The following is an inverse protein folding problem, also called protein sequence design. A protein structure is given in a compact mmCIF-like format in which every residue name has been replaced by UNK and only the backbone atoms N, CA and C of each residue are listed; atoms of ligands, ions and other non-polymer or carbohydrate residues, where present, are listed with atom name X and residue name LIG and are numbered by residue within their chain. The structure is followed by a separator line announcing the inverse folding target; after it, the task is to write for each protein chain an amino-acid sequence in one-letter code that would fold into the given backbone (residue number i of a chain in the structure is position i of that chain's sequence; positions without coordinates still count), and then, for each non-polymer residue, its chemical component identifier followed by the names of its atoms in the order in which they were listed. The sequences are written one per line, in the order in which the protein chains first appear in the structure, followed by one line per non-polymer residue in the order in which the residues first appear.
data_IF_562875981001
#
_entry.id   IF_562875981001
#
_cell.length_a   1.000
_cell.length_b   1.000
_cell.length_c   1.000
_cell.angle_alpha   90.00
_cell.angle_beta   90.00
_cell.angle_gamma   90.00
#
_symmetry.space_group_name_H-M   'P 1'
#
loop_
_entity.id
_entity.type
_entity.pdbx_description
1 polymer ?
#
# COMPACT_ATOMS: atom_id res chain seq x y z
N UNK A 1 64.28 5.63 -86.43
CA UNK A 1 63.66 6.80 -85.74
C UNK A 1 63.76 6.01 -84.07
N UNK A 2 64.31 6.27 -83.38
CA UNK A 2 64.11 5.17 -81.94
C UNK A 2 63.64 5.92 -81.21
N UNK A 3 62.93 5.72 -80.32
CA UNK A 3 62.21 6.40 -79.16
C UNK A 3 63.01 6.11 -77.89
N UNK A 4 63.66 7.29 -77.02
CA UNK A 4 63.50 7.26 -75.66
C UNK A 4 62.90 7.18 -74.48
N UNK A 5 62.81 6.21 -73.83
CA UNK A 5 62.40 6.09 -72.55
C UNK A 5 63.53 6.01 -71.48
N UNK A 6 63.04 7.05 -70.02
CA UNK A 6 63.70 7.31 -69.19
C UNK A 6 63.22 7.14 -68.20
N UNK A 7 63.09 6.79 -67.11
CA UNK A 7 62.12 6.60 -66.02
C UNK A 7 62.84 7.43 -64.64
N UNK A 8 62.13 7.74 -63.84
CA UNK A 8 62.32 7.80 -61.88
C UNK A 8 61.21 8.87 -61.52
N UNK A 9 60.75 8.05 -60.85
CA UNK A 9 60.73 8.18 -59.57
C UNK A 9 60.17 9.20 -58.76
N UNK A 10 59.12 8.59 -58.07
CA UNK A 10 58.19 9.37 -57.12
C UNK A 10 59.26 10.17 -55.41
N UNK A 11 58.28 11.48 -54.87
CA UNK A 11 58.18 11.41 -53.75
C UNK A 11 57.01 12.21 -53.05
N UNK A 12 55.74 11.86 -52.30
CA UNK A 12 55.53 12.42 -51.19
C UNK A 12 55.61 14.07 -50.74
N UNK A 13 54.03 14.70 -50.28
CA UNK A 13 53.75 15.52 -49.31
C UNK A 13 52.47 15.32 -49.08
N UNK A 14 52.02 15.08 -47.80
CA UNK A 14 50.75 14.84 -46.93
C UNK A 14 50.15 15.81 -46.35
N UNK A 15 49.14 16.26 -46.57
CA UNK A 15 48.32 17.50 -45.83
C UNK A 15 46.92 16.65 -46.07
N UNK A 16 46.17 16.66 -44.27
CA UNK A 16 45.10 16.03 -43.89
C UNK A 16 44.09 17.43 -43.93
N UNK A 17 42.55 17.82 -44.10
CA UNK A 17 42.23 19.10 -43.90
C UNK A 17 41.70 18.05 -42.68
N UNK A 18 41.34 18.95 -41.52
CA UNK A 18 40.88 18.38 -40.40
C UNK A 18 39.25 19.35 -40.15
N UNK A 19 38.10 18.46 -40.42
CA UNK A 19 37.07 18.78 -40.47
C UNK A 19 36.27 19.10 -39.07
N UNK A 20 36.04 19.92 -38.61
CA UNK A 20 35.61 20.76 -37.93
C UNK A 20 33.77 20.17 -37.76
N UNK A 21 33.37 19.11 -37.13
CA UNK A 21 32.21 18.65 -36.60
C UNK A 21 31.79 19.64 -35.76
N UNK A 22 30.50 20.71 -36.23
CA UNK A 22 29.89 21.02 -34.25
C UNK A 22 28.93 20.27 -34.27
N UNK A 23 29.20 19.52 -32.61
CA UNK A 23 28.43 18.35 -32.48
C UNK A 23 27.00 18.81 -32.07
N UNK A 24 25.83 19.43 -32.47
CA UNK A 24 24.58 20.12 -32.36
C UNK A 24 24.23 19.09 -32.16
N UNK A 25 24.20 18.74 -30.46
CA UNK A 25 23.26 17.74 -29.82
C UNK A 25 22.07 18.79 -29.77
N UNK A 26 21.08 18.43 -30.51
CA UNK A 26 19.74 19.01 -30.03
C UNK A 26 19.06 18.18 -29.00
N UNK A 27 18.89 18.34 -27.95
CA UNK A 27 18.33 17.79 -26.83
C UNK A 27 16.79 17.95 -27.09
N UNK A 28 16.39 16.74 -27.77
CA UNK A 28 14.67 16.95 -27.85
C UNK A 28 14.07 17.32 -26.04
N UNK A 29 13.47 18.13 -25.65
CA UNK A 29 12.91 18.32 -24.91
C UNK A 29 12.50 16.74 -24.20
N UNK A 30 12.57 16.36 -23.19
CA UNK A 30 12.09 15.19 -22.37
C UNK A 30 10.56 15.22 -22.33
N UNK A 31 9.67 14.57 -22.86
CA UNK A 31 7.76 14.53 -22.84
C UNK A 31 8.08 14.70 -21.23
N UNK A 32 8.04 15.82 -20.04
CA UNK A 32 7.27 15.04 -18.91
C UNK A 32 6.17 15.11 -19.04
N UNK A 33 5.86 14.35 -19.05
CA UNK A 33 4.39 12.82 -18.98
C UNK A 33 3.88 14.21 -17.71
N UNK A 34 2.69 14.66 -18.00
CA UNK A 34 2.18 15.53 -17.15
C UNK A 34 1.00 14.78 -16.61
N UNK A 35 1.98 14.24 -14.86
CA UNK A 35 0.43 13.87 -14.16
C UNK A 35 -0.66 13.66 -14.69
N UNK A 36 -1.53 12.36 -14.51
CA UNK A 36 -3.17 12.62 -15.34
C UNK A 36 -3.69 13.75 -13.72
N UNK A 37 -4.46 14.58 -14.44
CA UNK A 37 -4.91 15.46 -13.16
C UNK A 37 -5.77 15.26 -11.87
N UNK A 38 -5.25 15.03 -10.78
CA UNK A 38 -5.40 14.54 -9.57
C UNK A 38 -4.69 13.63 -8.93
N UNK A 39 -3.32 13.54 -9.46
CA UNK A 39 -2.68 12.88 -8.74
C UNK A 39 -1.34 13.22 -8.04
N UNK A 40 -1.28 12.48 -7.09
CA UNK A 40 -0.12 12.98 -5.87
C UNK A 40 1.60 12.87 -5.90
N UNK A 41 2.26 13.89 -5.88
CA UNK A 41 3.49 13.15 -6.15
C UNK A 41 3.42 12.21 -4.96
N UNK A 42 4.86 11.56 -5.06
CA UNK A 42 5.44 10.60 -3.92
C UNK A 42 5.92 10.52 -2.99
N UNK A 43 6.19 11.88 -2.55
CA UNK A 43 6.57 12.46 -1.36
C UNK A 43 5.10 12.99 -0.26
N UNK A 44 4.05 13.93 -1.24
CA UNK A 44 2.83 13.49 -0.53
C UNK A 44 2.47 12.58 -0.24
N UNK A 45 2.29 11.19 -0.81
CA UNK A 45 1.89 9.92 -0.44
C UNK A 45 2.41 9.29 0.48
N UNK A 46 3.53 9.62 0.84
CA UNK A 46 4.87 9.15 2.05
C UNK A 46 4.23 10.07 3.21
N UNK A 47 3.95 10.89 3.03
CA UNK A 47 3.71 11.92 4.29
C UNK A 47 2.08 11.44 4.60
N UNK A 48 1.37 11.57 3.23
CA UNK A 48 0.29 11.31 3.44
C UNK A 48 0.42 9.69 4.46
N UNK A 49 0.17 8.96 3.91
CA UNK A 49 0.31 7.22 4.86
C UNK A 49 1.55 7.43 6.10
N UNK A 50 2.37 7.74 6.05
CA UNK A 50 3.17 8.20 7.57
C UNK A 50 2.31 8.66 8.34
N UNK A 51 0.97 9.88 8.36
CA UNK A 51 0.68 10.39 9.33
C UNK A 51 -0.57 9.79 9.51
N UNK A 52 -1.51 9.12 8.86
CA UNK A 52 -2.14 8.22 9.17
C UNK A 52 -2.08 6.69 9.35
N UNK A 53 -1.05 6.27 9.46
CA UNK A 53 -0.40 5.01 9.71
C UNK A 53 0.11 4.93 11.48
N UNK A 54 -0.58 3.99 11.90
CA UNK A 54 -0.20 3.74 13.38
C UNK A 54 -0.07 2.57 13.76
N UNK A 55 1.15 1.80 14.52
CA UNK A 55 1.34 0.76 14.54
C UNK A 55 0.87 0.31 16.15
N UNK A 56 0.12 -0.85 15.83
CA UNK A 56 -1.13 -1.61 16.72
C UNK A 56 -0.01 -2.53 17.52
N UNK A 57 -0.43 -2.25 19.10
CA UNK A 57 0.37 -3.32 19.54
C UNK A 57 -0.24 -4.26 20.58
N UNK A 58 -0.07 -5.61 20.53
CA UNK A 58 -1.01 -6.22 21.05
C UNK A 58 -0.44 -7.37 21.72
N UNK A 59 -0.49 -7.31 22.93
CA UNK A 59 0.68 -7.76 23.79
C UNK A 59 2.15 -7.70 23.89
N UNK A 60 2.86 -8.82 23.38
CA UNK A 60 4.46 -8.67 23.15
C UNK A 60 4.47 -8.57 21.20
N UNK A 61 3.25 -9.14 20.64
CA UNK A 61 3.15 -8.86 19.25
C UNK A 61 2.63 -7.03 18.54
N UNK A 62 3.03 -6.95 17.13
CA UNK A 62 2.52 -5.77 17.12
C UNK A 62 2.07 -6.37 15.39
N UNK A 63 1.14 -5.05 14.49
CA UNK A 63 0.82 -5.22 13.48
C UNK A 63 0.48 -3.61 13.40
N UNK A 64 -0.16 -3.37 12.21
CA UNK A 64 -0.22 -1.48 11.82
C UNK A 64 -2.10 -1.68 11.64
N UNK A 65 -2.33 -0.14 11.82
CA UNK A 65 -3.58 -0.16 11.65
C UNK A 65 -3.64 1.38 10.97
N UNK A 66 -4.48 1.80 10.73
CA UNK A 66 -5.14 3.41 9.62
C UNK A 66 -6.25 3.90 10.40
N UNK A 67 -5.53 5.29 10.94
CA UNK A 67 -6.78 6.81 10.99
C UNK A 67 -7.83 6.23 10.24
N UNK A 68 -9.15 6.16 10.57
CA UNK A 68 -9.83 6.46 9.34
C UNK A 68 -11.11 7.32 10.07
N UNK A 69 -11.27 7.32 11.54
CA UNK A 69 -12.31 7.94 11.83
C UNK A 69 -11.89 8.91 13.37
N UNK A 70 -12.44 10.20 13.18
CA UNK A 70 -12.40 11.01 14.91
C UNK A 70 -13.05 11.31 15.23
N UNK A 71 -14.11 11.30 16.43
CA UNK A 71 -15.24 11.61 17.29
C UNK A 71 -14.69 12.34 18.28
N UNK A 72 -14.63 14.21 18.24
CA UNK A 72 -13.94 14.29 19.64
C UNK A 72 -12.43 13.82 19.82
N UNK A 73 -12.77 13.46 21.06
CA UNK A 73 -11.26 13.34 21.35
C UNK A 73 -10.67 11.75 21.26
N UNK A 74 -11.95 11.17 20.78
CA UNK A 74 -11.99 9.28 20.22
C UNK A 74 -11.34 9.11 19.10
N UNK A 75 -10.46 8.64 18.37
CA UNK A 75 -9.82 8.28 17.16
C UNK A 75 -10.61 6.78 17.01
N UNK A 76 -10.72 6.28 15.92
CA UNK A 76 -10.47 5.27 15.08
C UNK A 76 -9.87 4.47 14.00
N UNK A 77 -9.66 3.48 14.54
CA UNK A 77 -8.40 2.78 13.84
C UNK A 77 -8.85 1.30 13.43
N UNK A 78 -8.87 1.35 11.85
CA UNK A 78 -9.31 0.30 11.40
C UNK A 78 -7.78 -1.21 11.37
N UNK A 79 -7.78 -2.12 11.61
CA UNK A 79 -6.59 -3.17 11.63
C UNK A 79 -7.11 -4.50 10.87
N UNK A 80 -6.27 -5.45 10.93
CA UNK A 80 -6.46 -6.73 10.91
C UNK A 80 -7.11 -7.21 12.11
N UNK A 81 -8.12 -8.15 11.90
CA UNK A 81 -8.69 -9.37 13.55
C UNK A 81 -7.42 -10.03 13.98
N UNK A 82 -6.72 -10.62 13.14
CA UNK A 82 -5.09 -11.44 13.27
C UNK A 82 -4.19 -10.60 13.61
N UNK A 83 -4.11 -9.89 14.02
CA UNK A 83 -3.35 -8.74 14.66
C UNK A 83 -3.94 -8.82 16.10
N UNK A 84 -5.02 -9.22 16.65
CA UNK A 84 -5.24 -8.77 17.92
C UNK A 84 -5.26 -10.17 18.67
N UNK A 85 -4.66 -10.42 19.58
CA UNK A 85 -4.49 -11.47 20.26
C UNK A 85 -5.37 -11.12 21.25
N UNK A 86 -6.35 -12.29 21.77
CA UNK A 86 -7.42 -12.53 22.28
C UNK A 86 -7.04 -12.46 24.02
N UNK A 87 -7.41 -11.21 24.61
CA UNK A 87 -6.80 -11.47 26.34
C UNK A 87 -5.90 -10.54 26.26
N UNK A 88 -5.37 -9.75 25.51
CA UNK A 88 -3.87 -9.17 25.31
C UNK A 88 -4.41 -7.61 25.57
N UNK A 89 -3.72 -6.84 26.16
CA UNK A 89 -3.79 -5.41 26.15
C UNK A 89 -3.51 -4.83 24.90
N UNK A 90 -4.42 -4.04 24.34
CA UNK A 90 -3.93 -3.63 23.42
C UNK A 90 -3.44 -1.89 23.38
N UNK A 91 -3.09 -1.30 22.68
CA UNK A 91 -1.59 -0.20 22.77
C UNK A 91 -1.78 0.45 20.86
N UNK A 92 -2.07 1.50 20.66
CA UNK A 92 -1.73 2.68 19.69
C UNK A 92 -0.38 3.19 19.47
N UNK A 93 0.45 3.09 18.70
CA UNK A 93 1.94 4.24 19.06
C UNK A 93 1.20 5.02 17.80
N UNK A 94 1.02 6.29 18.16
CA UNK A 94 0.79 7.31 16.95
C UNK A 94 1.76 7.59 16.12
N UNK A 95 2.09 8.71 15.11
CA UNK A 95 2.83 8.61 14.33
C UNK A 95 4.29 9.81 15.06
N UNK A 96 3.29 10.77 16.04
CA UNK A 96 4.43 11.48 16.75
C UNK A 96 5.37 10.64 17.70
N UNK A 97 4.77 9.18 17.68
CA UNK A 97 5.55 8.44 18.99
C UNK A 97 4.89 8.02 19.97
N UNK A 98 3.46 8.70 20.37
CA UNK A 98 3.10 8.51 21.89
C UNK A 98 1.81 7.30 21.85
N UNK A 99 1.75 6.49 22.93
CA UNK A 99 1.41 5.33 23.01
C UNK A 99 0.03 5.60 24.15
N UNK A 100 -1.03 4.76 23.40
CA UNK A 100 -2.50 5.08 23.98
C UNK A 100 -3.28 3.53 24.11
N UNK A 101 -3.76 3.64 25.45
CA UNK A 101 -4.25 2.51 25.97
C UNK A 101 -5.49 2.46 24.70
N UNK A 102 -6.22 1.19 24.35
CA UNK A 102 -6.86 1.38 22.99
C UNK A 102 -8.01 -0.23 23.55
N UNK A 103 -9.07 0.14 22.83
CA UNK A 103 -10.05 -1.20 23.10
C UNK A 103 -11.14 -1.51 21.97
N UNK A 104 -11.47 -2.18 21.89
CA UNK A 104 -12.08 -2.76 20.36
C UNK A 104 -13.34 -2.66 20.43
N UNK A 105 -13.96 -2.31 19.12
CA UNK A 105 -15.63 -2.13 19.62
C UNK A 105 -16.33 -3.21 18.60
N UNK A 106 -17.41 -4.09 19.25
CA UNK A 106 -18.22 -5.14 18.95
C UNK A 106 -19.03 -4.68 18.25
N UNK A 107 -19.54 -3.52 17.80
CA UNK A 107 -20.59 -2.76 17.22
C UNK A 107 -20.74 -3.09 16.04
N UNK A 108 -20.04 -3.63 14.91
CA UNK A 108 -19.67 -4.13 13.78
C UNK A 108 -19.23 -5.46 13.83
N UNK A 109 -20.01 -6.45 13.34
CA UNK A 109 -19.25 -7.53 12.87
C UNK A 109 -18.32 -7.56 11.87
N UNK A 110 -17.12 -7.63 11.93
CA UNK A 110 -15.95 -7.47 10.72
C UNK A 110 -15.38 -9.03 10.87
N UNK A 111 -15.68 -10.01 11.71
CA UNK A 111 -14.45 -10.63 12.05
C UNK A 111 -14.04 -11.76 10.69
N UNK A 112 -15.28 -12.24 10.07
CA UNK A 112 -15.54 -12.93 8.80
C UNK A 112 -14.86 -11.99 7.64
N UNK A 113 -14.17 -11.37 7.95
CA UNK A 113 -13.33 -10.61 6.72
C UNK A 113 -12.22 -10.24 7.51
N UNK A 114 -11.41 -11.11 8.77
CA UNK A 114 -10.07 -10.35 9.44
C UNK A 114 -10.12 -8.56 9.50
N UNK A 115 -10.89 -8.30 9.65
CA UNK A 115 -11.27 -6.70 10.30
C UNK A 115 -11.51 -6.66 11.52
N UNK A 116 -10.53 -5.37 12.05
CA UNK A 116 -11.12 -5.02 13.34
C UNK A 116 -10.86 -3.51 13.87
N UNK A 117 -11.71 -3.35 14.43
CA UNK A 117 -11.69 -1.93 15.09
C UNK A 117 -11.19 -1.10 16.30
N UNK A 118 -10.12 -0.83 16.42
CA UNK A 118 -9.66 0.15 17.94
C UNK A 118 -9.57 1.16 17.66
N UNK A 119 -9.88 1.84 19.12
CA UNK A 119 -10.25 3.03 19.70
C UNK A 119 -9.59 3.78 20.90
N UNK A 120 -8.75 4.71 20.22
CA UNK A 120 -8.41 5.22 21.31
C UNK A 120 -8.07 6.38 21.94
N UNK A 121 -8.47 7.58 22.69
CA UNK A 121 -8.38 9.01 23.39
C UNK A 121 -7.59 9.62 23.18
N UNK A 122 -7.13 10.67 22.70
CA UNK A 122 -6.33 11.47 22.67
C UNK A 122 -6.49 12.90 23.21
N UNK A 123 -5.85 13.58 24.47
CA UNK A 123 -6.78 14.90 24.50
C UNK A 123 -5.62 15.87 23.75
N UNK A 124 -4.50 15.59 23.85
CA UNK A 124 -3.27 16.66 23.50
C UNK A 124 -2.58 16.63 22.26
N UNK A 125 -3.08 15.78 21.00
CA UNK A 125 -2.82 15.85 19.77
C UNK A 125 -4.08 15.32 18.90
N UNK A 126 -3.96 16.43 17.60
CA UNK A 126 -4.47 15.92 16.71
C UNK A 126 -4.11 15.26 15.86
N UNK A 127 -4.55 14.39 14.64
CA UNK A 127 -3.80 13.25 14.23
C UNK A 127 -4.94 13.37 12.68
N UNK A 128 -4.11 13.14 11.87
CA UNK A 128 -5.14 13.40 10.27
C UNK A 128 -5.56 11.93 10.50
N UNK A 129 -6.37 11.77 9.47
CA UNK A 129 -7.58 10.57 9.42
C UNK A 129 -7.42 10.51 8.09
N UNK A 130 -7.46 9.36 7.19
CA UNK A 130 -7.42 8.68 6.49
C UNK A 130 -8.73 8.91 5.34
N UNK A 131 -9.36 9.25 3.95
CA UNK A 131 -10.21 9.51 3.26
C UNK A 131 -10.60 7.67 2.97
N UNK A 132 -12.11 7.00 3.57
CA UNK A 132 -12.24 6.04 3.19
C UNK A 132 -13.50 5.98 2.55
N UNK A 133 -13.54 7.15 1.85
CA UNK A 133 -15.08 7.13 1.05
C UNK A 133 -15.16 6.02 -0.22
N UNK A 134 -16.03 5.43 -0.54
CA UNK A 134 -16.42 4.13 -1.50
C UNK A 134 -16.69 5.41 -2.69
N UNK A 135 -15.34 5.31 -3.30
CA UNK A 135 -15.25 5.85 -4.85
C UNK A 135 -14.22 5.07 -5.63
N UNK A 136 -13.33 4.87 -5.41
CA UNK A 136 -12.23 4.34 -5.51
C UNK A 136 -12.91 2.59 -6.28
N UNK A 137 -12.18 2.42 -7.73
CA UNK A 137 -12.47 0.91 -8.47
C UNK A 137 -11.39 1.04 -8.63
N UNK A 138 -10.77 -0.25 -8.17
CA UNK A 138 -9.36 -0.75 -8.31
C UNK A 138 -9.54 -1.53 -10.33
N UNK A 139 -8.55 -1.57 -10.20
CA UNK A 139 -8.30 -2.27 -12.08
C UNK A 139 -6.93 -3.32 -12.27
N UNK A 140 -6.81 -4.02 -12.84
CA UNK A 140 -5.45 -5.05 -12.50
C UNK A 140 -3.97 -3.94 -13.29
N UNK A 141 -2.96 -3.41 -12.75
CA UNK A 141 -2.32 -2.61 -13.15
C UNK A 141 -2.05 -1.15 -12.38
N UNK A 142 -3.49 -0.97 -11.71
CA UNK A 142 -3.40 0.54 -10.97
C UNK A 142 -2.04 0.70 -10.21
N UNK A 143 -1.58 1.33 -10.24
CA UNK A 143 -0.69 2.07 -8.87
C UNK A 143 -0.86 2.02 -7.51
N UNK A 144 -0.60 1.30 -6.64
CA UNK A 144 -0.66 1.43 -5.19
C UNK A 144 -0.07 1.13 -4.39
N UNK A 145 -0.02 2.15 -3.10
CA UNK A 145 1.12 2.53 -2.18
C UNK A 145 0.84 1.67 -0.66
N UNK A 146 1.54 0.43 -0.20
CA UNK A 146 1.25 -0.17 0.93
C UNK A 146 2.23 0.45 2.03
N UNK A 147 1.62 0.56 3.41
CA UNK A 147 2.80 0.86 4.32
C UNK A 147 1.89 0.54 5.20
N UNK A 148 3.25 0.78 6.50
CA UNK A 148 3.09 -0.17 7.65
C UNK A 148 4.26 -0.13 8.32
N UNK A 149 4.30 -0.93 9.84
CA UNK A 149 5.24 -1.48 10.40
C UNK A 149 5.95 -2.87 10.70
N UNK A 150 6.77 -3.09 10.12
CA UNK A 150 7.69 -4.16 10.22
C UNK A 150 7.86 -4.88 11.35
N UNK A 151 7.96 -6.35 11.49
CA UNK A 151 8.47 -6.61 12.64
C UNK A 151 10.01 -7.04 12.25
N UNK A 152 10.74 -6.44 12.80
CA UNK A 152 12.25 -6.43 12.69
C UNK A 152 12.82 -7.37 14.17
N UNK A 153 14.25 -8.36 13.86
CA UNK A 153 14.17 -8.87 14.54
C UNK A 153 15.72 -8.34 15.59
N UNK A 154 15.76 -7.43 14.91
CA UNK A 154 17.55 -6.23 15.10
C UNK A 154 16.85 -4.87 16.04
N UNK A 155 17.64 -4.88 17.39
CA UNK A 155 17.35 -3.70 18.23
C UNK A 155 17.08 -2.72 17.68
N UNK A 156 15.94 -2.38 17.41
CA UNK A 156 15.30 -0.86 17.02
C UNK A 156 15.73 0.69 17.67
N UNK A 157 16.48 1.24 16.56
CA UNK A 157 17.14 2.17 16.53
C UNK A 157 16.40 3.10 15.61
N UNK A 158 15.52 2.55 14.74
CA UNK A 158 14.95 3.86 13.97
C UNK A 158 13.13 3.19 13.93
N UNK A 159 12.38 4.21 13.80
CA UNK A 159 10.63 4.06 13.58
C UNK A 159 10.55 3.17 12.20
N UNK A 160 10.48 2.13 12.24
CA UNK A 160 10.68 1.31 10.98
C UNK A 160 9.21 1.48 10.35
N UNK A 161 8.84 2.50 10.16
CA UNK A 161 7.86 2.58 8.84
C UNK A 161 8.12 2.12 7.44
N UNK A 162 7.10 1.96 7.01
CA UNK A 162 7.71 1.04 5.63
C UNK A 162 6.30 1.79 4.92
N UNK A 163 6.93 2.20 3.37
CA UNK A 163 6.17 2.63 2.24
C UNK A 163 7.08 1.83 1.13
N UNK A 164 5.65 1.10 0.46
CA UNK A 164 6.42 0.43 -0.29
C UNK A 164 5.30 0.80 -1.98
N UNK A 165 6.51 0.74 -3.07
CA UNK A 165 4.99 1.52 -4.76
C UNK A 165 5.22 -0.59 -5.40
N UNK A 166 4.02 -0.55 -5.86
CA UNK A 166 3.63 -1.42 -6.52
C UNK A 166 2.59 -1.28 -7.44
N UNK A 167 1.85 -2.40 -8.11
CA UNK A 167 0.58 -2.44 -8.45
C UNK A 167 -0.50 -3.58 -8.45
N UNK A 168 -1.70 -3.00 -8.19
CA UNK A 168 -2.64 -4.40 -8.66
C UNK A 168 -2.08 -5.67 -9.14
N UNK A 169 -2.13 -6.76 -9.25
CA UNK A 169 -1.63 -7.70 -9.74
C UNK A 169 -2.96 -8.34 -9.89
N UNK A 170 -3.65 -8.61 -9.62
CA UNK A 170 -4.98 -9.60 -9.44
C UNK A 170 -6.18 -9.12 -8.81
N UNK A 171 -7.33 -9.07 -9.34
CA UNK A 171 -8.88 -8.73 -9.15
C UNK A 171 -9.62 -10.13 -9.13
N UNK A 172 -9.92 -10.65 -7.85
CA UNK A 172 -10.84 -12.03 -7.55
C UNK A 172 -12.30 -11.11 -7.93
N UNK A 173 -12.88 -12.14 -8.66
CA UNK A 173 -14.59 -12.03 -8.59
C UNK A 173 -15.07 -12.60 -7.30
N UNK A 174 -14.62 -13.24 -6.33
CA UNK A 174 -14.97 -13.83 -4.88
C UNK A 174 -13.75 -13.35 -4.15
N UNK A 175 -13.96 -13.22 -3.18
CA UNK A 175 -13.24 -12.78 -1.85
C UNK A 175 -12.72 -14.47 -1.37
N UNK A 176 -11.48 -14.05 -1.28
CA UNK A 176 -10.86 -15.60 -0.11
C UNK A 176 -11.70 -15.05 1.36
N UNK A 177 -11.41 -16.38 1.97
CA UNK A 177 -11.97 -16.74 3.52
C UNK A 177 -10.78 -15.31 4.01
N UNK A 178 -11.46 -15.11 4.99
CA UNK A 178 -10.87 -13.30 5.76
C UNK A 178 -10.95 -12.17 4.41
N UNK A 179 -11.73 -11.99 3.89
CA UNK A 179 -11.97 -10.88 2.76
C UNK A 179 -11.26 -10.41 1.83
N UNK A 180 -9.88 -11.02 1.66
CA UNK A 180 -8.70 -10.97 1.08
C UNK A 180 -9.45 -10.75 -0.78
N UNK A 181 -9.86 -10.01 -1.42
CA UNK A 181 -10.08 -9.82 -2.65
C UNK A 181 -9.27 -9.33 -3.94
N UNK A 182 -7.94 -8.70 -3.34
CA UNK A 182 -7.24 -8.45 -4.71
C UNK A 182 -5.87 -8.26 -4.08
N UNK A 183 -5.25 -9.11 -5.15
CA UNK A 183 -3.39 -9.37 -5.09
C UNK A 183 -3.09 -8.30 -5.48
N UNK A 184 -1.43 -7.86 -5.38
CA UNK A 184 -0.81 -6.71 -5.38
C UNK A 184 0.76 -6.91 -5.02
N UNK A 185 1.41 -6.81 -5.75
CA UNK A 185 2.94 -6.77 -5.77
C UNK A 185 4.08 -5.70 -5.44
N UNK A 186 3.35 -5.04 -4.28
CA UNK A 186 4.56 -4.71 -2.91
C UNK A 186 5.07 -5.14 -2.45
N UNK A 187 6.15 -5.30 -2.06
CA UNK A 187 6.99 -6.06 -1.09
C UNK A 187 6.45 -5.67 0.41
N UNK A 188 5.56 -6.36 0.88
CA UNK A 188 5.22 -6.06 2.09
C UNK A 188 5.89 -7.25 3.01
N UNK A 189 5.79 -6.64 4.01
CA UNK A 189 6.64 -7.78 5.41
C UNK A 189 5.44 -7.86 6.70
N UNK A 190 5.89 -9.08 7.71
CA UNK A 190 5.35 -9.15 8.55
C UNK A 190 5.11 -8.09 9.92
N UNK A 191 4.07 -7.66 9.97
CA UNK A 191 4.28 -6.55 10.92
C UNK A 191 3.04 -5.19 10.35
N UNK A 192 3.44 -5.48 8.65
CA UNK A 192 2.15 -4.45 8.10
C UNK A 192 1.18 -4.60 7.64
N UNK A 193 0.82 -5.92 8.06
CA UNK A 193 -0.63 -6.20 8.51
C UNK A 193 -1.62 -5.10 8.96
N UNK A 194 -2.66 -4.73 8.32
CA UNK A 194 -3.59 -4.02 8.93
C UNK A 194 -3.32 -2.10 8.54
N UNK A 195 -2.33 -2.28 8.01
CA UNK A 195 -2.07 -0.65 7.68
C UNK A 195 -2.62 -0.18 5.90
N UNK A 196 -2.40 0.73 5.73
CA UNK A 196 -3.16 1.18 4.62
C UNK A 196 -2.57 0.76 3.53
N UNK A 197 -3.60 0.83 2.06
CA UNK A 197 -3.02 0.70 0.62
C UNK A 197 -3.43 2.10 0.16
N UNK A 198 -2.69 2.61 -0.59
CA UNK A 198 -3.18 4.28 -1.11
C UNK A 198 -3.39 4.27 -2.56
N UNK A 199 -4.28 4.40 -3.25
CA UNK A 199 -4.48 4.88 -4.67
C UNK A 199 -3.15 5.92 -5.07
N UNK A 200 -2.93 6.65 -6.33
CA UNK A 200 -2.30 7.66 -6.71
C UNK A 200 -2.64 8.98 -6.28
N UNK A 201 -4.33 9.30 -5.91
CA UNK A 201 -5.18 10.32 -5.37
C UNK A 201 -4.90 10.35 -3.71
N UNK A 202 -4.27 9.23 -2.74
CA UNK A 202 -4.13 9.41 -1.66
C UNK A 202 -5.19 8.94 -1.05
N UNK A 203 -6.12 8.09 -1.41
CA UNK A 203 -7.58 7.40 -0.87
C UNK A 203 -7.41 5.83 -0.62
N UNK A 204 -7.72 5.69 0.24
CA UNK A 204 -7.40 4.09 0.57
C UNK A 204 -7.93 3.59 0.26
N UNK A 205 -7.59 2.50 -0.54
CA UNK A 205 -8.30 1.53 -1.72
C UNK A 205 -7.85 0.37 -0.76
N UNK A 206 -7.74 -0.04 0.20
CA UNK A 206 -7.51 -1.45 1.17
C UNK A 206 -6.85 -1.46 1.90
N UNK A 207 -6.90 -2.36 2.88
CA UNK A 207 -5.71 -2.62 4.36
C UNK A 207 -4.98 -3.89 3.93
N UNK A 208 -3.96 -3.85 4.35
CA UNK A 208 -2.51 -4.60 3.99
C UNK A 208 -2.94 -5.67 4.53
N UNK A 209 -3.12 -7.08 3.82
CA UNK A 209 -3.55 -8.68 5.23
C UNK A 209 -2.16 -9.61 4.64
N UNK A 210 -2.59 -10.81 3.91
CA UNK A 210 -1.65 -11.66 3.75
C UNK A 210 -0.59 -10.85 2.61
N UNK A 211 0.88 -11.92 3.17
CA UNK A 211 2.33 -11.81 2.80
C UNK A 211 1.69 -12.80 1.74
N UNK A 212 2.70 -12.67 0.47
CA UNK A 212 3.35 -13.56 -0.71
C UNK A 212 3.60 -15.43 0.05
N UNK A 213 4.00 -15.14 1.06
CA UNK A 213 4.36 -16.50 1.51
C UNK A 213 3.47 -16.62 3.10
N UNK A 214 2.20 -17.43 2.76
CA UNK A 214 1.79 -17.97 4.04
C UNK A 214 2.11 -18.93 5.06
N UNK A 215 2.34 -18.84 6.47
CA UNK A 215 3.18 -19.27 7.19
C UNK A 215 2.89 -20.50 7.57
N UNK A 216 1.47 -20.67 7.43
CA UNK A 216 0.85 -22.30 7.42
C UNK A 216 -0.12 -22.09 6.46
N UNK A 217 -0.54 -23.40 6.03
CA UNK A 217 -2.05 -24.18 5.53
C UNK A 217 -1.82 -23.72 3.86
N UNK A 218 -2.90 -23.91 2.89
CA UNK A 218 -3.22 -23.35 1.62
C UNK A 218 -4.03 -21.95 2.10
N UNK A 219 -3.44 -20.86 2.22
CA UNK A 219 -4.52 -19.93 2.35
C UNK A 219 -5.64 -19.17 0.96
N UNK A 220 -5.28 -19.87 -0.43
CA UNK A 220 -6.05 -19.56 -0.97
C UNK A 220 -7.34 -20.46 -1.43
N UNK A 221 -8.62 -20.49 -0.30
CA UNK A 221 -9.53 -21.04 -0.26
C UNK A 221 -10.81 -19.15 -0.20
N UNK A 222 -11.38 -19.58 -1.28
CA UNK A 222 -12.67 -19.23 -1.11
C UNK A 222 -13.63 -18.88 -0.25
N UNK A 223 -14.54 -17.94 0.32
CA UNK A 223 -15.64 -17.97 0.67
C UNK A 223 -16.67 -19.19 1.09
N UNK A 224 -16.48 -19.44 -0.41
CA UNK A 224 -17.84 -20.61 -0.49
C UNK A 224 -17.16 -22.25 -0.04
N UNK A 225 -15.82 -21.90 0.50
CA UNK A 225 -15.09 -23.07 0.48
C UNK A 225 -14.10 -23.86 -0.78
N UNK A 226 -14.57 -23.43 -2.04
CA UNK A 226 -14.23 -23.70 -3.18
C UNK A 226 -12.77 -23.52 -3.30
N UNK A 227 -12.01 -23.85 -3.86
CA UNK A 227 -10.45 -23.97 -4.38
C UNK A 227 -10.24 -23.04 -5.85
N UNK A 228 -9.12 -22.51 -6.04
CA UNK A 228 -9.01 -21.59 -6.92
C UNK A 228 -8.31 -22.87 -8.03
N UNK A 229 -8.54 -22.45 -9.11
CA UNK A 229 -7.97 -23.15 -10.15
C UNK A 229 -6.45 -23.57 -10.54
N UNK A 230 -5.59 -24.50 -10.18
CA UNK A 230 -4.02 -24.63 -10.44
C UNK A 230 -3.42 -22.78 -11.30
N UNK A 231 -4.17 -22.85 -12.46
CA UNK A 231 -3.31 -21.75 -13.16
C UNK A 231 -3.38 -20.05 -12.74
N UNK A 232 -4.96 -20.03 -11.62
CA UNK A 232 -4.86 -18.73 -10.77
C UNK A 232 -3.86 -19.04 -9.46
N UNK A 233 -4.06 -20.20 -9.00
CA UNK A 233 -2.32 -20.25 -7.77
C UNK A 233 -1.12 -20.17 -8.16
N UNK A 234 -0.75 -20.24 -9.52
CA UNK A 234 0.26 -19.90 -9.62
C UNK A 234 0.85 -18.38 -9.49
N UNK A 235 -0.79 -17.47 -9.89
CA UNK A 235 -0.53 -16.01 -10.17
C UNK A 235 -1.04 -15.55 -8.63
N UNK A 236 -1.36 -15.96 -7.84
CA UNK A 236 -1.42 -15.96 -6.27
C UNK A 236 -0.51 -16.38 -5.65
N UNK A 237 0.30 -16.96 -5.56
CA UNK A 237 1.11 -17.04 -4.77
C UNK A 237 2.53 -16.18 -4.99
N UNK A 238 2.39 -15.33 -6.24
CA UNK A 238 3.19 -14.28 -6.37
C UNK A 238 3.06 -12.96 -5.97
N UNK A 239 1.81 -12.66 -5.66
CA UNK A 239 1.19 -11.68 -4.66
C UNK A 239 1.04 -11.69 -3.52
N UNK A 240 1.22 -10.17 -2.76
CA UNK A 240 0.48 -10.11 -1.67
C UNK A 240 -1.06 -9.48 -1.70
N UNK A 241 -1.50 -9.51 -0.46
CA UNK A 241 -3.15 -9.28 -0.51
C UNK A 241 -3.60 -8.73 0.26
N UNK A 242 -4.63 -7.74 -0.40
CA UNK A 242 -5.38 -6.79 0.28
C UNK A 242 -7.16 -7.30 0.72
N UNK A 243 -7.66 -6.69 1.62
CA UNK A 243 -8.97 -6.31 1.58
C UNK A 243 -9.52 -4.95 1.55
N UNK A 244 -10.45 -5.13 0.33
CA UNK A 244 -11.00 -4.21 0.02
C UNK A 244 -11.43 -2.68 0.73
N UNK A 245 -11.56 -1.76 0.71
CA UNK A 245 -12.06 -1.16 1.86
C UNK A 245 -13.78 -0.81 1.26
N UNK A 246 -14.09 -0.80 0.46
CA UNK A 246 -15.66 -1.16 -0.05
C UNK A 246 -16.43 -2.12 1.22
N UNK A 247 -15.06 -3.24 0.99
CA UNK A 247 -15.58 -4.67 2.36
C UNK A 247 -16.21 -3.75 3.83
N UNK A 248 -15.50 -3.14 4.01
CA UNK A 248 -15.25 -2.06 5.48
C UNK A 248 -16.31 -1.36 5.40
N UNK A 249 -16.75 -0.61 4.22
CA UNK A 249 -17.97 0.60 4.13
C UNK A 249 -19.18 -0.08 4.15
N UNK A 250 -19.00 -1.07 3.27
CA UNK A 250 -20.20 -2.40 3.23
C UNK A 250 -20.98 -2.15 4.41
N UNK A 251 -19.86 -3.19 5.26
CA UNK A 251 -20.66 -3.69 6.19
C UNK A 251 -20.99 -2.58 7.70
N UNK A 252 -20.15 -1.04 7.30
CA UNK A 252 -20.65 -0.37 8.28
C UNK A 252 -21.48 0.09 7.79
N UNK A 253 -22.29 0.70 6.50
CA UNK A 253 -23.91 1.15 5.89
C UNK A 253 -24.50 0.06 6.61
N UNK A 254 -24.22 -1.32 6.27
CA UNK A 254 -25.19 -2.08 6.67
C UNK A 254 -25.48 -2.25 8.60
N UNK A 255 -24.70 -2.26 9.33
CA UNK A 255 -24.94 -1.97 10.78
C UNK A 255 -26.09 -0.65 11.08
N UNK A 256 -25.04 0.37 10.09
CA UNK A 256 -26.03 1.54 10.57
C UNK A 256 -27.41 1.65 9.05
N UNK A 257 -27.33 0.55 8.69
CA UNK A 257 -29.12 0.78 7.51
C UNK A 257 -30.03 0.41 8.35
N UNK A 258 -29.43 -1.27 8.76
CA UNK A 258 -30.47 -1.78 9.88
C UNK A 258 -31.05 -1.09 10.70
N UNK A 259 -30.27 0.22 10.71
CA UNK A 259 -30.77 1.54 11.67
C UNK A 259 -30.82 2.27 11.12
N UNK A 260 -31.67 2.61 10.10
CA UNK A 260 -32.65 3.59 8.96
C UNK A 260 -32.57 5.07 10.40
N UNK A 261 -32.17 4.99 11.36
CA UNK A 261 -31.56 6.07 12.07
C UNK A 261 -30.47 6.59 12.50
N UNK A 262 -29.63 6.65 11.91
CA UNK A 262 -28.20 6.72 11.96
C UNK A 262 -27.81 7.71 11.13
N UNK A 263 -28.48 8.97 11.83
CA UNK A 263 -27.58 9.89 12.01
C UNK A 263 -27.00 10.14 13.03
N UNK A 264 -25.30 10.23 12.82
CA UNK A 264 -24.60 9.88 13.77
C UNK A 264 -24.11 8.57 14.01
N UNK A 265 -22.42 8.61 13.57
CA UNK A 265 -21.51 7.24 14.42
C UNK A 265 -21.86 8.17 15.97
N UNK A 266 -22.75 7.90 16.85
CA UNK A 266 -22.62 7.64 18.06
C UNK A 266 -23.01 6.37 18.92
N UNK A 267 -20.93 5.77 18.65
CA UNK A 267 -20.82 5.41 19.76
C UNK A 267 -21.19 5.73 21.29
N UNK A 268 -22.51 5.59 21.69
CA UNK A 268 -22.28 5.51 23.20
C UNK A 268 -20.75 5.07 24.07
N UNK A 269 -20.39 5.88 25.12
CA UNK A 269 -19.71 5.65 26.38
C UNK A 269 -19.58 4.87 27.24
#
# INVERSE_FOLDING_TARGET
MTLQLFALLACISSSTPELLIEDTLTFAPTLVQEAAPNQLPLEQLYNLAQSITVKVHSGKNWGSGTLIHKQGQVYTVLTNLHVLTPGEPYRIETPDGKVYSAYTSEAVSLEDNDLAILHFRSTNSNYAVASVENTSHLEVGDEVFASGFPVTLEPANKRDFVFTTGQVSLLLTQALVGGYQFGYNNDIQKGMSGGPILNRQGEVVGVNGMHKYPLWGDPYVFKDGSLPPLSLRELMVNSSWGIPIETFTQLVQEAGGASAAARNLEFRI
#
